data_IF_241412329526
#
_entry.id   IF_241412329526
#
_cell.length_a   1.000
_cell.length_b   1.000
_cell.length_c   1.000
_cell.angle_alpha   90.00
_cell.angle_beta   90.00
_cell.angle_gamma   90.00
#
_symmetry.space_group_name_H-M   'P 1'
#
loop_
_entity.id
_entity.type
_entity.pdbx_description
1 polymer ?
#
# COMPACT_ATOMS: atom_id res chain seq x y z
N UNK A 1 2.08 9.17 -5.28
CA UNK A 1 2.21 7.76 -5.73
C UNK A 1 3.17 7.56 -6.95
N UNK A 2 3.64 6.63 -7.50
CA UNK A 2 4.12 6.75 -8.76
C UNK A 2 3.86 5.21 -9.22
N UNK A 3 3.01 5.25 -10.42
CA UNK A 3 2.69 3.64 -10.40
C UNK A 3 3.66 3.11 -11.73
N UNK A 4 4.66 3.72 -12.12
CA UNK A 4 5.34 3.38 -12.73
C UNK A 4 5.09 3.06 -14.51
N UNK A 5 6.39 2.72 -15.67
CA UNK A 5 5.32 2.50 -16.60
C UNK A 5 5.64 0.95 -16.72
N UNK A 6 4.41 -0.29 -17.33
CA UNK A 6 4.10 -1.15 -17.21
C UNK A 6 3.48 -1.93 -18.61
N UNK A 7 4.23 -2.38 -19.05
CA UNK A 7 3.19 -3.14 -20.06
C UNK A 7 2.60 -4.74 -19.44
N UNK A 8 2.39 -4.73 -18.11
CA UNK A 8 1.74 -5.99 -18.09
C UNK A 8 0.56 -5.64 -16.42
N UNK A 9 -0.55 -6.39 -16.61
CA UNK A 9 -1.37 -6.33 -15.97
C UNK A 9 -1.23 -6.15 -14.32
N UNK A 10 0.15 -6.16 -13.60
CA UNK A 10 0.51 -5.61 -12.88
C UNK A 10 0.79 -4.07 -12.85
N UNK A 11 -0.03 -3.27 -11.71
CA UNK A 11 0.16 -2.13 -11.60
C UNK A 11 1.41 -1.81 -10.04
N UNK A 12 3.01 -1.71 -10.28
CA UNK A 12 3.63 -1.19 -9.15
C UNK A 12 3.38 -0.07 -8.51
N UNK A 13 3.01 -0.03 -7.55
CA UNK A 13 2.72 1.50 -6.38
C UNK A 13 3.86 1.45 -5.60
N UNK A 14 4.78 2.79 -5.68
CA UNK A 14 5.95 2.65 -5.15
C UNK A 14 5.88 3.73 -3.91
N UNK A 15 5.99 3.40 -2.16
CA UNK A 15 5.93 4.34 -1.52
C UNK A 15 7.85 4.27 -0.74
N UNK A 16 7.76 5.12 -0.08
CA UNK A 16 9.20 5.54 0.49
C UNK A 16 8.53 5.15 1.99
N UNK A 17 8.66 4.28 2.47
CA UNK A 17 8.77 4.39 3.85
C UNK A 17 9.24 3.26 4.50
N UNK A 18 9.39 3.37 6.51
CA UNK A 18 9.87 2.21 7.07
C UNK A 18 9.38 0.94 6.82
N UNK A 19 9.61 -0.18 7.52
CA UNK A 19 8.75 -1.59 7.42
C UNK A 19 7.89 -1.88 8.26
N UNK A 20 7.61 -0.71 9.24
CA UNK A 20 6.62 -0.80 10.72
C UNK A 20 5.30 -0.01 9.90
N UNK A 21 6.10 1.33 9.29
CA UNK A 21 5.01 2.34 8.21
C UNK A 21 3.91 1.89 7.51
N UNK A 22 5.01 0.53 6.73
CA UNK A 22 4.55 -0.18 6.38
C UNK A 22 3.70 -1.04 6.46
N UNK A 23 3.80 -1.92 7.83
CA UNK A 23 2.74 -2.67 8.22
C UNK A 23 1.53 -2.47 8.11
N UNK A 24 1.84 -0.91 9.06
CA UNK A 24 0.62 -0.17 9.21
C UNK A 24 -0.12 0.26 8.17
N UNK A 25 0.46 0.81 7.17
CA UNK A 25 -0.41 1.12 6.07
C UNK A 25 -1.01 -0.09 5.49
N UNK A 26 -0.46 -1.34 5.10
CA UNK A 26 -1.21 -2.28 4.61
C UNK A 26 -2.69 -2.83 5.73
N UNK A 27 -2.71 -2.29 6.98
CA UNK A 27 -3.32 -3.21 7.96
C UNK A 27 -4.25 -1.97 7.91
N UNK A 28 -4.21 -0.31 7.62
CA UNK A 28 -5.37 0.52 7.47
C UNK A 28 -5.98 0.42 5.93
N UNK A 29 -5.28 -0.04 5.03
CA UNK A 29 -5.73 -0.17 3.46
C UNK A 29 -6.90 -1.47 3.53
N UNK A 30 -6.69 -2.54 4.59
CA UNK A 30 -7.20 -3.26 4.56
C UNK A 30 -8.69 -2.99 5.66
N UNK A 31 -8.56 -2.15 6.76
CA UNK A 31 -9.64 -2.43 7.79
C UNK A 31 -10.66 -0.88 7.15
N UNK A 32 -9.74 -0.14 6.99
CA UNK A 32 -10.07 0.96 6.34
C UNK A 32 -11.19 1.31 5.04
N UNK A 33 -10.26 0.76 4.27
CA UNK A 33 -10.58 0.87 2.75
C UNK A 33 -11.22 -0.75 1.92
N UNK A 34 -11.08 -1.71 2.70
CA UNK A 34 -11.18 -3.14 1.90
C UNK A 34 -10.73 -3.21 1.33
N UNK A 35 -9.59 -2.59 0.93
CA UNK A 35 -8.04 -3.06 0.01
C UNK A 35 -7.28 -3.87 0.15
N UNK A 36 -7.16 -4.71 -0.17
CA UNK A 36 -6.11 -6.07 -0.29
C UNK A 36 -5.01 -5.79 -1.44
N UNK A 37 -3.77 -5.03 -1.00
CA UNK A 37 -2.91 -5.46 -2.04
C UNK A 37 -1.55 -6.46 -1.04
N UNK A 38 -0.59 -6.71 -2.09
CA UNK A 38 0.54 -7.36 -1.94
C UNK A 38 1.57 -6.65 -1.54
N UNK A 39 2.09 -6.03 -0.54
CA UNK A 39 3.03 -5.66 -0.23
C UNK A 39 4.78 -6.02 -0.38
N UNK A 40 5.42 -6.04 -1.19
CA UNK A 40 7.14 -6.24 -1.28
C UNK A 40 7.98 -5.69 -0.27
N UNK A 41 8.75 -6.10 0.15
CA UNK A 41 9.66 -5.20 0.86
C UNK A 41 10.86 -5.88 0.51
N UNK A 42 12.12 -5.83 1.29
CA UNK A 42 13.46 -5.91 0.99
C UNK A 42 13.20 -7.76 1.78
N UNK A 43 14.01 -8.54 0.78
CA UNK A 43 15.28 -8.51 0.24
C UNK A 43 14.62 -8.32 -1.42
N UNK A 44 13.57 -8.25 -1.79
CA UNK A 44 12.85 -8.13 -3.02
C UNK A 44 13.10 -6.62 -3.92
N UNK A 45 13.39 -5.68 -2.72
CA UNK A 45 13.30 -4.29 -3.05
C UNK A 45 14.63 -3.71 -2.04
N UNK A 46 14.76 -2.68 -2.67
CA UNK A 46 16.38 -1.66 -1.77
C UNK A 46 15.31 -1.48 -0.56
N UNK A 47 16.43 -1.55 0.68
CA UNK A 47 15.65 -1.25 2.44
C UNK A 47 15.29 0.54 2.03
N UNK A 48 13.94 0.98 2.79
CA UNK A 48 13.49 2.09 2.81
C UNK A 48 12.59 2.27 1.33
N UNK A 49 12.17 1.48 0.67
CA UNK A 49 11.17 1.19 -0.19
C UNK A 49 10.23 0.26 -0.06
N UNK A 50 9.04 0.62 -0.50
CA UNK A 50 7.89 -0.69 0.09
C UNK A 50 7.17 -0.62 -1.76
N UNK A 51 7.02 -1.90 -2.37
CA UNK A 51 6.29 -2.09 -3.70
C UNK A 51 4.49 -2.71 -3.35
N UNK A 52 4.29 -1.72 -3.42
CA UNK A 52 2.79 -2.34 -3.35
C UNK A 52 2.24 -2.77 -5.03
N UNK A 53 1.78 -4.22 -4.88
CA UNK A 53 1.42 -4.99 -6.26
C UNK A 53 -0.04 -4.59 -6.27
N UNK A 54 -0.91 -4.26 -7.34
CA UNK A 54 -1.96 -4.52 -7.56
C UNK A 54 -2.20 -5.12 -9.19
N UNK A 55 -3.23 -6.31 -8.70
CA UNK A 55 -3.68 -7.19 -10.21
C UNK A 55 -5.20 -6.94 -9.92
N UNK A 56 -5.57 -5.86 -10.98
CA UNK A 56 -6.89 -5.57 -11.21
C UNK A 56 -7.06 -7.04 -12.26
N UNK A 57 -8.15 -7.72 -11.06
CA UNK A 57 -8.71 -8.34 -12.59
C UNK A 57 -10.15 -8.26 -13.49
N UNK A 58 -10.64 -9.06 -14.24
CA UNK A 58 -11.81 -8.15 -14.61
C UNK A 58 -13.22 -8.47 -14.35
N UNK A 59 -12.99 -8.50 -13.25
CA UNK A 59 -14.24 -8.72 -12.46
C UNK A 59 -14.17 -7.04 -11.65
N UNK A 60 -13.58 -6.48 -11.65
CA UNK A 60 -13.44 -5.05 -11.18
C UNK A 60 -13.91 -4.47 -12.16
N UNK A 61 -15.07 -3.30 -11.80
CA UNK A 61 -15.09 -2.26 -12.45
C UNK A 61 -14.49 -0.88 -12.40
N UNK A 62 -14.56 0.22 -12.96
CA UNK A 62 -14.25 1.17 -13.12
C UNK A 62 -14.34 1.81 -11.36
N UNK A 63 -15.77 1.55 -11.01
CA UNK A 63 -15.77 2.12 -9.63
C UNK A 63 -14.59 1.51 -8.74
N UNK A 64 -14.61 0.57 -8.89
CA UNK A 64 -13.50 -0.67 -7.61
C UNK A 64 -11.86 0.13 -7.80
N UNK A 65 -12.06 0.39 -8.96
CA UNK A 65 -10.44 1.37 -9.81
C UNK A 65 -10.56 2.55 -8.85
N UNK A 66 -11.28 3.24 -8.84
CA UNK A 66 -11.30 4.86 -8.62
C UNK A 66 -11.18 4.77 -6.82
N UNK A 67 -12.26 3.74 -6.25
CA UNK A 67 -12.17 3.87 -4.84
C UNK A 67 -10.90 3.11 -3.97
N UNK A 68 -9.99 2.37 -4.65
CA UNK A 68 -8.67 1.55 -4.49
C UNK A 68 -7.45 3.08 -5.09
N UNK A 69 -8.12 3.99 -6.30
CA UNK A 69 -6.91 4.49 -6.22
C UNK A 69 -7.25 6.02 -5.47
N UNK A 70 -8.62 6.19 -4.95
CA UNK A 70 -8.68 6.84 -3.80
C UNK A 70 -8.13 6.72 -2.27
N UNK A 71 -8.40 5.00 -2.06
CA UNK A 71 -7.47 4.72 -0.61
C UNK A 71 -6.13 4.79 -0.61
N UNK A 72 -5.35 4.47 -2.06
CA UNK A 72 -3.88 5.01 -1.69
C UNK A 72 -3.46 6.39 -2.03
N UNK A 73 -4.25 7.41 -2.17
CA UNK A 73 -3.95 8.76 -2.12
C UNK A 73 -4.18 8.84 -0.76
N UNK A 74 -5.36 8.88 -0.02
CA UNK A 74 -5.34 9.00 1.27
C UNK A 74 -4.05 8.59 1.93
N UNK A 75 -4.26 7.05 2.15
CA UNK A 75 -2.96 6.46 2.92
C UNK A 75 -1.82 7.09 2.25
N UNK A 76 -0.91 7.32 1.25
CA UNK A 76 -0.25 8.02 1.08
C UNK A 76 0.07 9.64 1.19
N UNK A 77 -1.07 10.26 1.83
CA UNK A 77 -1.23 11.72 2.75
C UNK A 77 -1.22 11.34 3.99
N UNK A 78 -1.92 9.95 4.63
CA UNK A 78 -1.53 10.03 5.84
C UNK A 78 -0.23 9.44 6.16
N UNK A 79 0.47 8.90 5.23
CA UNK A 79 1.92 8.46 5.39
C UNK A 79 2.94 9.76 5.38
N UNK A 80 2.52 10.49 4.63
CA UNK A 80 3.28 12.13 4.44
C UNK A 80 2.84 13.05 5.69
N UNK A 81 1.86 12.37 6.14
CA UNK A 81 1.73 13.17 7.64
C UNK A 81 1.79 13.05 9.12
N UNK A 82 2.59 11.61 9.11
CA UNK A 82 3.37 11.00 9.77
C UNK A 82 2.18 10.49 10.96
N UNK A 83 1.36 9.73 10.27
CA UNK A 83 0.53 8.87 10.94
C UNK A 83 0.38 7.35 11.07
N UNK A 84 1.45 7.08 10.73
CA UNK A 84 2.09 6.19 10.57
C UNK A 84 3.23 5.88 11.29
N UNK A 85 4.15 7.02 12.02
CA UNK A 85 5.03 7.13 12.64
C UNK A 85 5.03 6.44 14.20
N UNK A 86 3.69 7.62 14.47
CA UNK A 86 3.18 7.49 16.18
C UNK A 86 2.35 6.21 16.44
N UNK A 87 1.92 5.12 15.68
CA UNK A 87 1.13 3.78 16.12
C UNK A 87 1.78 2.98 16.24
N UNK A 88 1.68 3.03 17.68
CA UNK A 88 2.66 1.98 18.26
C UNK A 88 1.92 0.82 18.38
N UNK A 89 2.05 -0.39 16.84
CA UNK A 89 1.48 -1.53 17.23
C UNK A 89 1.61 -2.63 18.56
N UNK A 90 0.72 -2.58 19.05
CA UNK A 90 0.98 -3.36 20.47
C UNK A 90 1.15 -4.52 19.67
N UNK A 91 2.51 -5.40 19.82
CA UNK A 91 2.59 -6.35 19.00
C UNK A 91 1.63 -7.72 19.96
N UNK A 92 0.76 -8.37 18.89
CA UNK A 92 0.07 -9.57 19.00
C UNK A 92 0.85 -10.22 18.67
N UNK A 93 1.80 -10.35 18.87
CA UNK A 93 2.50 -11.98 19.21
C UNK A 93 2.80 -12.59 20.84
N UNK A 94 1.18 -12.93 20.96
CA UNK A 94 1.48 -14.66 21.65
C UNK A 94 2.15 -15.48 21.24
#
# INVERSE_FOLDING_TARGET
>A
FDIGTTNTVVTPVYLYCTPFESTQLVHDMRESYGVFTSMIIYPVIPKGMVLLRMIPTASHTDADVEQTLNAFSAVAEKLKAGAYQNQILNPVLG
#
